data_IF_092473550254
#
_entry.id   IF_092473550254
#
_cell.length_a   1.000
_cell.length_b   1.000
_cell.length_c   1.000
_cell.angle_alpha   90.00
_cell.angle_beta   90.00
_cell.angle_gamma   90.00
#
_symmetry.space_group_name_H-M   'P 1'
#
loop_
_entity.id
_entity.type
_entity.pdbx_description
1 polymer ?
#
# COMPACT_ATOMS: atom_id res chain seq x y z
N UNK A 1 9.44 -15.39 20.33
CA UNK A 1 10.19 -14.10 19.89
C UNK A 1 9.25 -12.76 19.42
N UNK A 2 9.88 -11.84 19.82
CA UNK A 2 9.18 -10.73 18.86
C UNK A 2 9.84 -10.51 17.89
N UNK A 3 8.91 -10.82 16.42
CA UNK A 3 8.90 -9.65 15.84
C UNK A 3 9.78 -8.57 15.10
N UNK A 4 10.61 -8.53 14.38
CA UNK A 4 11.35 -7.16 14.23
C UNK A 4 9.89 -5.84 13.82
N UNK A 5 9.88 -4.66 13.50
CA UNK A 5 9.45 -3.81 12.99
C UNK A 5 9.51 -3.68 11.79
N UNK A 6 10.25 -4.04 10.82
CA UNK A 6 10.36 -4.80 9.48
C UNK A 6 9.76 -5.90 9.07
N UNK A 7 9.53 -6.90 9.47
CA UNK A 7 8.71 -8.44 9.60
C UNK A 7 7.60 -7.79 9.80
N UNK A 8 7.24 -6.51 10.82
CA UNK A 8 5.84 -6.61 11.27
C UNK A 8 5.07 -6.61 9.97
N UNK A 9 5.71 -5.11 9.42
CA UNK A 9 5.32 -4.30 8.10
C UNK A 9 4.98 -5.43 6.92
N UNK A 10 6.34 -6.20 6.41
CA UNK A 10 6.19 -6.84 5.57
C UNK A 10 5.24 -7.86 5.41
N UNK A 11 4.57 -8.42 6.54
CA UNK A 11 3.54 -9.34 7.19
C UNK A 11 2.00 -8.75 7.05
N UNK A 12 2.15 -7.54 7.00
CA UNK A 12 0.64 -6.73 7.18
C UNK A 12 0.53 -6.22 5.87
N UNK A 13 2.14 -6.08 4.59
CA UNK A 13 1.27 -5.70 3.19
C UNK A 13 1.15 -7.22 2.43
N UNK A 14 1.64 -8.25 3.07
CA UNK A 14 1.53 -9.46 2.69
C UNK A 14 -0.18 -10.20 2.47
N UNK A 15 -0.43 -9.79 4.22
CA UNK A 15 -1.78 -10.08 4.81
C UNK A 15 -2.97 -9.06 3.79
N UNK A 16 -2.43 -7.65 3.47
CA UNK A 16 -3.20 -7.16 2.38
C UNK A 16 -3.33 -7.51 1.04
N UNK A 17 -2.01 -7.80 0.25
CA UNK A 17 -2.42 -8.76 -0.79
C UNK A 17 -2.98 -9.64 -0.72
N UNK A 18 -3.09 -10.76 0.13
CA UNK A 18 -3.58 -11.82 0.30
C UNK A 18 -5.38 -11.65 0.16
N UNK A 19 -5.73 -10.55 0.96
CA UNK A 19 -7.04 -10.30 1.18
C UNK A 19 -7.70 -9.88 0.08
N UNK A 20 -6.67 -8.92 -1.00
CA UNK A 20 -6.92 -8.34 -2.31
C UNK A 20 -7.19 -9.63 -3.64
N UNK A 21 -6.55 -10.66 -2.98
CA UNK A 21 -6.64 -11.78 -3.92
C UNK A 21 -7.76 -12.59 -3.74
N UNK A 22 -7.79 -12.78 -2.35
CA UNK A 22 -9.50 -13.40 -2.19
C UNK A 22 -10.74 -12.81 -3.01
N UNK A 23 -10.43 -11.10 -2.57
CA UNK A 23 -11.57 -10.72 -3.09
C UNK A 23 -11.02 -10.42 -4.32
N UNK A 24 -10.29 -10.73 -5.39
CA UNK A 24 -10.49 -10.89 -7.26
C UNK A 24 -10.98 -11.85 -7.35
N UNK A 25 -10.02 -13.51 -6.03
CA UNK A 25 -11.62 -14.16 -7.26
C UNK A 25 -13.03 -14.30 -6.44
N UNK A 26 -13.64 -14.07 -5.03
CA UNK A 26 -14.97 -13.60 -5.33
C UNK A 26 -15.70 -12.90 -6.50
N UNK A 27 -14.87 -11.73 -6.78
CA UNK A 27 -15.45 -11.05 -7.94
C UNK A 27 -15.19 -11.29 -9.80
N UNK A 28 -14.57 -12.45 -9.69
CA UNK A 28 -13.75 -13.23 -10.85
C UNK A 28 -15.24 -14.28 -10.65
N UNK A 29 -15.94 -14.98 -9.52
CA UNK A 29 -17.14 -16.00 -9.44
C UNK A 29 -18.60 -15.21 -9.81
N UNK A 30 -18.62 -14.39 -9.02
CA UNK A 30 -19.72 -13.59 -9.78
C UNK A 30 -20.04 -12.78 -10.73
N UNK A 31 -19.41 -13.03 -11.86
CA UNK A 31 -19.43 -12.74 -13.43
C UNK A 31 -18.35 -11.51 -13.42
N UNK A 32 -18.09 -10.71 -12.61
CA UNK A 32 -17.21 -9.54 -12.76
C UNK A 32 -15.87 -9.59 -12.70
N UNK A 33 -15.49 -10.42 -14.43
CA UNK A 33 -13.86 -11.19 -14.67
C UNK A 33 -13.11 -9.87 -15.00
N UNK A 34 -13.45 -8.43 -15.57
CA UNK A 34 -12.69 -7.20 -15.70
C UNK A 34 -12.17 -6.90 -13.97
N UNK A 35 -12.88 -6.44 -12.86
CA UNK A 35 -12.70 -6.16 -12.15
C UNK A 35 -11.95 -7.30 -10.86
N UNK A 36 -12.40 -8.79 -11.26
CA UNK A 36 -11.88 -9.54 -10.50
C UNK A 36 -10.23 -9.83 -11.14
N UNK A 37 -10.10 -9.51 -12.22
CA UNK A 37 -8.64 -9.47 -13.11
C UNK A 37 -7.86 -8.36 -12.74
N UNK A 38 -8.70 -7.24 -12.65
CA UNK A 38 -7.81 -5.95 -12.25
C UNK A 38 -7.20 -6.19 -10.47
N UNK A 39 -8.16 -6.52 -9.78
CA UNK A 39 -7.96 -6.70 -8.44
C UNK A 39 -6.75 -7.75 -7.76
N UNK A 40 -6.74 -9.05 -8.76
CA UNK A 40 -6.08 -9.87 -9.03
C UNK A 40 -4.58 -9.81 -8.97
N UNK A 41 -4.37 -8.92 -10.22
CA UNK A 41 -3.02 -8.06 -10.69
C UNK A 41 -2.52 -7.42 -9.46
N UNK A 42 -3.63 -6.68 -9.09
CA UNK A 42 -2.83 -5.20 -7.79
C UNK A 42 -2.34 -6.19 -6.87
N UNK A 43 -3.32 -7.52 -6.09
CA UNK A 43 -2.86 -8.33 -4.89
C UNK A 43 -1.44 -8.78 -5.51
N UNK A 44 -1.61 -9.54 -6.80
CA UNK A 44 -0.20 -9.60 -6.98
C UNK A 44 1.47 -9.37 -6.96
N UNK A 45 0.63 -7.88 -7.47
CA UNK A 45 1.23 -6.82 -7.47
C UNK A 45 2.09 -6.38 -5.94
N UNK A 46 1.28 -6.52 -5.05
CA UNK A 46 1.90 -5.96 -3.85
C UNK A 46 1.86 -7.15 -3.04
N UNK A 47 2.35 -8.51 -2.97
CA UNK A 47 2.77 -9.65 -3.05
C UNK A 47 4.40 -9.70 -2.78
N UNK A 48 4.53 -9.01 -4.34
CA UNK A 48 5.40 -9.47 -5.10
C UNK A 48 6.59 -7.56 -4.58
N UNK A 49 5.74 -6.77 -4.16
CA UNK A 49 6.75 -5.38 -3.53
C UNK A 49 6.96 -5.76 -2.32
N UNK A 50 6.12 -6.62 -2.02
CA UNK A 50 6.11 -6.99 -0.08
C UNK A 50 7.34 -8.16 -0.24
N UNK A 51 7.86 -8.36 -1.22
CA UNK A 51 9.12 -9.82 -1.10
C UNK A 51 10.23 -9.09 -1.48
N UNK A 52 10.02 -8.00 -2.73
CA UNK A 52 11.31 -7.62 -3.11
C UNK A 52 11.33 -5.78 -2.52
N UNK A 53 10.39 -5.64 -1.57
CA UNK A 53 10.68 -4.28 -0.58
C UNK A 53 11.88 -4.34 0.00
N UNK A 54 12.74 -4.65 0.16
CA UNK A 54 13.96 -4.88 0.76
C UNK A 54 15.41 -4.69 -0.93
N UNK A 55 14.89 -5.35 -1.56
CA UNK A 55 15.73 -4.87 -2.95
C UNK A 55 15.91 -3.49 -3.21
N UNK A 56 13.96 -3.22 -3.48
CA UNK A 56 13.52 -1.94 -4.02
C UNK A 56 13.82 -0.99 -3.11
N UNK A 57 14.11 -0.79 -1.92
CA UNK A 57 14.18 0.28 -0.57
C UNK A 57 15.51 0.34 -1.07
N UNK A 58 16.65 -0.15 -0.84
CA UNK A 58 18.05 0.11 -1.25
C UNK A 58 17.85 1.28 -2.45
N UNK A 59 17.57 1.43 -3.28
CA UNK A 59 16.96 2.06 -4.51
C UNK A 59 16.92 3.52 -5.02
N UNK A 60 15.19 3.08 -4.17
CA UNK A 60 14.62 4.50 -4.17
C UNK A 60 14.07 4.75 -2.45
N UNK A 61 14.75 6.20 -2.17
CA UNK A 61 15.03 6.58 -0.96
C UNK A 61 13.31 7.05 -0.48
N UNK A 62 12.43 7.18 -1.18
CA UNK A 62 11.14 7.42 -0.71
C UNK A 62 10.11 5.96 -1.05
N UNK A 63 10.74 4.98 -1.19
CA UNK A 63 10.01 3.67 -1.96
C UNK A 63 9.02 3.61 -0.51
N UNK A 64 9.10 3.58 0.73
CA UNK A 64 7.99 3.87 1.29
C UNK A 64 6.79 4.44 1.20
N UNK A 65 7.13 5.60 0.39
CA UNK A 65 5.74 6.55 0.46
C UNK A 65 5.08 6.24 -0.58
N UNK A 66 5.67 5.69 -1.67
CA UNK A 66 5.15 4.86 -2.74
C UNK A 66 4.33 3.79 -2.08
N UNK A 67 4.79 2.94 -1.23
CA UNK A 67 4.01 1.90 -1.25
C UNK A 67 2.59 2.20 -0.28
N UNK A 68 2.81 3.09 0.66
CA UNK A 68 1.39 3.72 1.47
C UNK A 68 0.95 4.43 0.09
N UNK A 69 1.07 4.90 -0.36
CA UNK A 69 0.46 6.04 -2.02
C UNK A 69 -0.63 4.69 -2.36
N UNK A 70 0.44 3.50 -2.63
CA UNK A 70 -0.59 2.50 -3.32
C UNK A 70 -1.46 1.42 -2.31
N UNK A 71 -0.86 1.30 -1.50
CA UNK A 71 -2.06 1.13 -0.30
C UNK A 71 -3.00 1.59 0.01
N UNK A 72 -3.48 3.15 0.28
CA UNK A 72 -3.76 3.92 -0.23
C UNK A 72 -5.14 4.33 -1.27
N UNK A 73 -4.45 3.88 -2.36
CA UNK A 73 -5.60 3.85 -3.84
C UNK A 73 -6.09 2.20 -3.22
N UNK A 74 -5.47 1.49 -3.12
CA UNK A 74 -6.48 0.08 -3.17
C UNK A 74 -7.34 -0.64 -2.10
N UNK A 75 -7.11 0.28 -0.94
CA UNK A 75 -8.18 0.58 0.21
C UNK A 75 -9.27 1.03 -0.11
N UNK A 76 -9.04 2.38 -1.15
CA UNK A 76 -10.29 3.23 -1.61
C UNK A 76 -10.57 2.40 -2.61
N UNK A 77 -10.37 1.63 -3.86
CA UNK A 77 -10.93 0.59 -4.24
C UNK A 77 -11.54 -0.16 -3.54
N UNK A 78 -10.94 -1.08 -2.59
CA UNK A 78 -11.87 -2.15 -2.17
C UNK A 78 -12.82 -1.69 -1.03
N UNK A 79 -12.86 0.08 -0.72
CA UNK A 79 -13.79 0.30 0.31
C UNK A 79 -15.32 0.52 -1.07
N UNK A 80 -14.94 1.35 -2.04
CA UNK A 80 -15.87 1.58 -3.22
C UNK A 80 -16.71 -0.11 -3.16
N UNK A 81 -16.23 -1.12 -3.68
CA UNK A 81 -16.33 -2.64 -3.67
C UNK A 81 -17.59 -2.83 -2.50
N UNK A 82 -17.00 -2.38 -1.50
CA UNK A 82 -18.14 -2.57 -0.62
C UNK A 82 -18.77 -2.27 -0.42
N UNK A 83 -19.12 -0.82 -0.46
CA UNK A 83 -20.53 -0.46 -0.50
C UNK A 83 -21.02 -0.25 -1.82
N UNK A 84 -20.50 -0.99 -3.08
CA UNK A 84 -21.54 -1.58 -3.94
C UNK A 84 -21.82 -2.81 -3.73
N UNK A 85 -21.53 -3.32 -3.10
CA UNK A 85 -21.66 -5.30 -2.43
C UNK A 85 -22.99 -4.45 -1.67
N UNK A 86 -23.06 -3.22 -1.00
CA UNK A 86 -24.62 -3.36 0.38
C UNK A 86 -23.74 -3.53 1.76
N UNK A 87 -22.38 -3.76 1.70
CA UNK A 87 -21.80 -3.98 2.84
C UNK A 87 -21.71 -3.13 3.68
N UNK A 88 -22.43 -3.27 5.10
CA UNK A 88 -22.35 -2.02 6.08
C UNK A 88 -20.89 -1.99 7.18
N UNK A 89 -20.54 -0.81 7.49
CA UNK A 89 -19.51 -0.81 8.19
C UNK A 89 -18.19 -1.10 7.41
N UNK A 90 -17.55 -2.39 7.03
CA UNK A 90 -16.10 -2.58 6.54
C UNK A 90 -15.78 -1.67 5.26
N UNK A 91 -17.18 -0.87 4.12
CA UNK A 91 -16.53 -0.01 3.61
C UNK A 91 -16.16 1.30 4.32
N UNK A 92 -16.71 1.65 5.04
CA UNK A 92 -15.85 3.24 6.34
C UNK A 92 -14.50 2.04 7.04
N UNK A 93 -14.51 1.64 7.11
CA UNK A 93 -13.06 0.88 8.16
C UNK A 93 -11.83 0.85 6.62
N UNK A 94 -12.22 0.41 5.40
CA UNK A 94 -11.24 0.77 4.53
C UNK A 94 -10.93 1.91 4.08
N UNK A 95 -12.25 2.69 3.94
CA UNK A 95 -12.16 4.15 3.57
C UNK A 95 -10.96 4.86 4.38
N UNK A 96 -11.22 4.68 6.02
CA UNK A 96 -10.50 5.27 7.25
C UNK A 96 -9.06 5.25 6.70
N UNK A 97 -8.86 3.89 6.90
CA UNK A 97 -7.61 3.12 6.10
C UNK A 97 -6.76 3.84 5.38
N UNK A 98 -7.34 4.13 3.80
CA UNK A 98 -7.53 4.48 2.85
C UNK A 98 -6.60 6.57 3.24
N UNK A 99 -7.37 6.66 4.05
CA UNK A 99 -7.13 8.06 4.32
C UNK A 99 -5.66 7.91 5.09
N UNK A 100 -5.94 7.45 5.95
CA UNK A 100 -4.38 6.92 7.14
C UNK A 100 -3.41 6.92 6.19
N UNK A 101 -2.95 5.72 5.63
CA UNK A 101 -2.37 5.17 4.58
C UNK A 101 -1.76 6.51 3.76
N UNK A 102 -3.00 7.42 2.99
CA UNK A 102 -2.47 8.73 1.99
C UNK A 102 -1.51 9.64 2.85
N UNK A 103 -2.27 9.94 3.96
CA UNK A 103 -1.90 11.14 4.80
C UNK A 103 -0.38 10.48 5.25
N UNK A 104 -0.10 9.47 5.36
CA UNK A 104 1.14 8.65 5.65
C UNK A 104 2.16 8.95 4.87
N UNK A 105 1.84 8.80 3.59
CA UNK A 105 2.46 8.68 2.32
C UNK A 105 2.46 10.30 1.79
N UNK A 106 1.92 11.29 2.06
CA UNK A 106 2.12 12.93 2.02
C UNK A 106 2.88 13.38 2.68
N UNK A 107 2.73 12.89 4.16
CA UNK A 107 4.16 13.06 5.47
C UNK A 107 5.43 12.98 4.85
N UNK A 108 5.18 11.63 4.49
CA UNK A 108 6.89 11.21 4.17
C UNK A 108 7.18 11.47 3.20
N UNK A 109 6.42 11.91 1.90
CA UNK A 109 7.15 12.51 0.78
C UNK A 109 7.46 14.02 1.21
N UNK A 110 6.72 14.90 2.16
CA UNK A 110 7.17 16.40 2.68
C UNK A 110 8.77 16.24 3.54
N UNK A 111 9.32 15.09 4.09
CA UNK A 111 10.55 14.99 5.25
C UNK A 111 11.22 14.64 4.23
N UNK A 112 11.17 13.87 2.66
CA UNK A 112 11.92 13.53 1.76
C UNK A 112 12.62 14.74 0.85
N UNK A 113 12.10 15.89 1.31
CA UNK A 113 12.39 17.21 0.93
C UNK A 113 13.60 17.29 1.71
N UNK A 114 15.02 17.57 0.59
CA UNK A 114 16.58 18.07 1.31
C UNK A 114 16.67 19.64 1.88
N UNK A 115 16.20 20.04 3.17
CA UNK A 115 17.26 21.21 3.88
C UNK A 115 18.92 21.04 4.02
N UNK A 116 19.98 20.16 2.62
CA UNK A 116 20.62 19.97 3.03
C UNK A 116 22.02 19.89 2.35
N UNK A 117 21.53 21.31 1.22
CA UNK A 117 22.98 21.62 0.54
C UNK A 117 23.49 22.77 0.74
N UNK A 118 23.30 23.91 2.54
CA UNK A 118 24.14 24.69 2.84
C UNK A 118 24.53 24.93 3.94
N UNK A 119 25.52 23.98 3.70
CA UNK A 119 26.76 23.75 4.74
C UNK A 119 28.07 23.72 3.35
N UNK A 120 28.30 24.45 2.30
CA UNK A 120 29.35 24.43 1.71
C UNK A 120 30.74 24.97 2.92
N UNK A 121 31.31 23.83 2.87
CA UNK A 121 32.60 24.20 3.23
C UNK A 121 33.36 25.73 3.01
N UNK A 122 33.50 26.41 3.79
CA UNK A 122 34.25 27.50 3.65
C UNK A 122 35.66 27.28 4.12
N UNK A 123 36.83 26.50 4.39
CA UNK A 123 37.83 26.32 4.51
C UNK A 123 38.82 25.23 3.70
N UNK A 124 40.00 25.59 2.64
CA UNK A 124 40.63 24.45 2.38
C UNK A 124 41.90 24.62 3.15
#
# INVERSE_FOLDING_TARGET
>A
MALSREKRKQLAHALAGVIILLKAFDKAEHGHMILGSLLGIIGVTIILLTIYHHRLAQYIKSFDALVFLAEAVVLGIVSGLYFHDGKTGLPYAYALASVAYLTAAILFFRRTKPDDHLEADPNP
#
